data_IF_942644136115
#
_entry.id   IF_942644136115
#
_cell.length_a   1.000
_cell.length_b   1.000
_cell.length_c   1.000
_cell.angle_alpha   90.00
_cell.angle_beta   90.00
_cell.angle_gamma   90.00
#
_symmetry.space_group_name_H-M   'P 1'
#
loop_
_entity.id
_entity.type
_entity.pdbx_description
1 polymer ?
#
# COMPACT_ATOMS: atom_id res chain seq x y z
N UNK A 1 -1.36 -19.19 -4.35
CA UNK A 1 0.14 -18.80 -3.63
C UNK A 1 -0.24 -18.76 -1.71
N UNK A 2 0.65 -18.95 -1.22
CA UNK A 2 0.74 -18.62 0.21
C UNK A 2 0.43 -17.17 0.56
N UNK A 3 -0.51 -17.07 2.04
CA UNK A 3 -1.00 -16.26 2.29
C UNK A 3 -0.62 -15.12 2.91
N UNK A 4 0.95 -15.41 3.06
CA UNK A 4 1.51 -14.46 3.45
C UNK A 4 2.20 -13.54 2.33
N UNK A 5 2.53 -14.59 1.01
CA UNK A 5 2.54 -13.65 0.42
C UNK A 5 1.32 -12.87 -0.48
N UNK A 6 0.38 -13.12 -0.45
CA UNK A 6 -0.94 -12.34 -0.51
C UNK A 6 -0.67 -11.09 -0.09
N UNK A 7 -0.44 -11.60 1.48
CA UNK A 7 -0.90 -10.16 2.09
C UNK A 7 0.24 -8.94 1.87
N UNK A 8 1.60 -9.42 1.95
CA UNK A 8 2.50 -8.43 1.51
C UNK A 8 2.09 -8.21 0.19
N UNK A 9 1.58 -8.85 -0.81
CA UNK A 9 1.12 -8.43 -2.83
C UNK A 9 0.49 -7.35 -2.10
N UNK A 10 -0.63 -7.24 -0.80
CA UNK A 10 -1.66 -6.16 -0.40
C UNK A 10 -1.04 -4.50 -0.16
N UNK A 11 -0.17 -5.47 0.60
CA UNK A 11 0.35 -4.05 1.17
C UNK A 11 1.66 -3.41 0.58
N UNK A 12 2.27 -3.84 -0.79
CA UNK A 12 2.85 -3.40 -1.19
C UNK A 12 1.97 -2.36 -1.91
N UNK A 13 0.91 -2.92 -2.65
CA UNK A 13 -0.13 -1.85 -3.32
C UNK A 13 -0.25 -0.58 -2.51
N UNK A 14 -0.63 -1.31 -0.81
CA UNK A 14 -1.33 -0.07 -0.69
C UNK A 14 0.18 1.30 -0.26
N UNK A 15 1.20 0.64 -0.12
CA UNK A 15 2.09 1.54 -0.40
C UNK A 15 2.86 2.28 -1.56
N UNK A 16 2.45 1.95 -2.91
CA UNK A 16 2.69 2.48 -3.98
C UNK A 16 1.83 2.95 -4.30
N UNK A 17 0.46 2.93 -3.53
CA UNK A 17 -1.04 3.77 -3.43
C UNK A 17 -0.28 5.14 -3.56
N UNK A 18 -0.17 5.04 -1.86
CA UNK A 18 0.15 6.01 -1.01
C UNK A 18 1.45 6.70 -0.96
N UNK A 19 2.66 6.33 -1.61
CA UNK A 19 3.50 7.00 -2.19
C UNK A 19 3.36 7.72 -3.70
N UNK A 20 2.01 7.22 -4.42
CA UNK A 20 2.15 7.82 -5.75
C UNK A 20 1.10 9.34 -5.64
N UNK A 21 0.13 9.13 -4.45
CA UNK A 21 -0.65 10.14 -3.98
C UNK A 21 0.01 11.48 -3.16
N UNK A 22 0.99 10.61 -2.67
CA UNK A 22 1.85 12.07 -1.85
C UNK A 22 2.57 12.98 -3.24
N UNK A 23 3.08 12.00 -3.94
CA UNK A 23 4.09 12.23 -5.22
C UNK A 23 2.89 13.37 -5.62
N UNK A 24 1.96 13.33 -5.94
CA UNK A 24 1.16 13.81 -7.07
C UNK A 24 0.68 15.25 -6.05
N UNK A 25 0.31 14.95 -4.99
CA UNK A 25 0.16 16.36 -3.97
C UNK A 25 1.41 17.24 -3.94
N UNK A 26 2.61 16.56 -3.95
CA UNK A 26 3.59 17.53 -3.89
C UNK A 26 4.07 18.40 -5.07
N UNK A 27 3.80 17.32 -6.59
CA UNK A 27 4.06 18.02 -7.75
C UNK A 27 3.33 18.79 -7.60
N UNK A 28 1.75 18.82 -7.49
CA UNK A 28 0.63 20.19 -7.29
C UNK A 28 0.69 21.25 -6.53
N UNK A 29 2.00 21.31 -5.75
CA UNK A 29 1.96 22.34 -4.52
C UNK A 29 2.53 23.52 -5.58
N UNK A 30 1.59 24.73 -4.68
CA UNK A 30 1.83 26.05 -5.31
C UNK A 30 1.36 26.06 -7.44
N UNK A 31 0.72 24.46 -7.73
CA UNK A 31 0.04 25.28 -9.23
C UNK A 31 -1.71 25.15 -8.64
N UNK A 32 -1.99 26.64 -9.44
CA UNK A 32 -3.04 26.93 -9.61
C UNK A 32 -4.07 25.62 -10.26
N UNK A 33 -4.82 25.62 -9.15
CA UNK A 33 -6.48 24.57 -9.33
C UNK A 33 -5.84 22.99 -9.80
N UNK A 34 -4.64 22.55 -8.80
CA UNK A 34 -4.03 21.39 -8.88
C UNK A 34 -4.93 20.57 -7.68
N UNK A 35 -5.28 19.50 -7.90
CA UNK A 35 -6.01 18.49 -7.44
C UNK A 35 -5.52 17.33 -6.23
N UNK A 36 -5.81 17.86 -4.74
CA UNK A 36 -5.17 16.87 -3.88
C UNK A 36 -5.89 15.68 -3.74
N UNK A 37 -5.04 14.85 -3.31
CA UNK A 37 -5.30 13.20 -3.72
C UNK A 37 -5.34 12.14 -1.97
N UNK A 38 -6.17 11.51 -1.66
CA UNK A 38 -5.95 11.13 -0.74
C UNK A 38 -5.95 9.53 -1.03
N UNK A 39 -6.14 8.21 -0.17
CA UNK A 39 -5.86 7.52 0.14
C UNK A 39 -7.16 6.36 1.09
N UNK A 40 -7.72 5.72 0.44
CA UNK A 40 -8.56 5.08 1.32
C UNK A 40 -8.35 3.67 1.27
N UNK A 41 -7.91 2.94 2.57
CA UNK A 41 -7.42 1.62 2.11
C UNK A 41 -8.35 0.89 3.14
N UNK A 42 -9.68 1.40 3.35
CA UNK A 42 -10.98 0.73 4.14
C UNK A 42 -10.75 -1.14 3.95
N UNK A 43 -11.17 -0.87 2.10
CA UNK A 43 -11.53 -2.13 2.02
C UNK A 43 -10.19 -3.39 1.77
N UNK A 44 -8.70 -2.57 2.21
CA UNK A 44 -8.02 -3.43 2.22
C UNK A 44 -7.50 -4.12 3.42
N UNK A 45 -7.40 -2.91 4.15
CA UNK A 45 -7.34 -3.46 5.56
C UNK A 45 -8.51 -4.55 6.17
N UNK A 46 -10.15 -4.74 5.69
CA UNK A 46 -11.05 -5.41 5.82
C UNK A 46 -10.84 -6.72 5.45
N UNK A 47 -9.97 -6.65 4.18
CA UNK A 47 -9.49 -8.06 3.50
C UNK A 47 -8.31 -8.65 4.24
N UNK A 48 -7.62 -7.94 4.59
CA UNK A 48 -6.38 -8.30 5.51
C UNK A 48 -7.00 -9.05 6.91
N UNK A 49 -7.80 -8.29 7.59
CA UNK A 49 -8.33 -8.46 9.15
C UNK A 49 -8.50 -9.61 8.70
N UNK A 50 -9.89 -9.94 7.78
CA UNK A 50 -10.53 -11.38 7.59
C UNK A 50 -9.59 -12.56 7.11
N UNK A 51 -8.60 -12.19 6.36
CA UNK A 51 -7.64 -13.37 6.18
C UNK A 51 -7.17 -13.35 7.51
N UNK A 52 -6.61 -12.62 8.33
CA UNK A 52 -5.81 -13.02 9.78
C UNK A 52 -6.66 -13.67 10.57
N UNK A 53 -8.43 -13.61 10.67
CA UNK A 53 -9.50 -14.40 11.56
C UNK A 53 -9.80 -16.10 10.47
N UNK A 54 -9.81 -16.28 9.57
CA UNK A 54 -10.13 -17.37 8.59
C UNK A 54 -9.22 -17.98 7.83
N UNK A 55 -7.89 -18.81 7.92
CA UNK A 55 -7.26 -18.76 6.90
C UNK A 55 -7.42 -19.69 5.92
N UNK A 56 -8.85 -20.08 5.90
CA UNK A 56 -9.24 -21.14 4.69
C UNK A 56 -9.97 -20.28 3.69
N UNK A 57 -10.78 -19.18 4.62
CA UNK A 57 -11.06 -17.71 3.40
C UNK A 57 -10.39 -16.93 3.15
N UNK A 58 -9.27 -16.58 3.70
CA UNK A 58 -8.41 -16.03 3.73
C UNK A 58 -7.46 -15.68 1.98
N UNK A 59 -7.23 -16.64 1.58
CA UNK A 59 -7.01 -16.57 0.10
C UNK A 59 -7.51 -16.16 -0.73
N UNK A 60 -8.87 -16.63 -0.97
CA UNK A 60 -10.18 -15.53 -1.37
C UNK A 60 -9.70 -14.11 -1.65
N UNK A 61 -10.13 -13.93 0.06
CA UNK A 61 -10.51 -12.64 0.25
C UNK A 61 -9.09 -11.11 -0.34
N UNK A 62 -8.06 -12.10 -0.05
CA UNK A 62 -6.49 -11.39 -0.73
C UNK A 62 -6.89 -11.38 -1.98
N UNK A 63 -7.00 -12.67 -2.67
CA UNK A 63 -6.81 -12.70 -3.91
C UNK A 63 -7.76 -11.30 -4.89
N UNK A 64 -8.65 -11.70 -4.37
CA UNK A 64 -10.31 -10.34 -4.74
C UNK A 64 -8.95 -8.83 -4.73
N UNK A 65 -8.55 -8.68 -3.86
CA UNK A 65 -7.94 -7.47 -4.09
C UNK A 65 -6.46 -7.21 -4.69
N UNK A 66 -6.78 -6.89 -6.17
CA UNK A 66 -5.27 -6.59 -7.07
C UNK A 66 -5.28 -5.21 -7.14
N UNK A 67 -4.17 -4.67 -7.83
CA UNK A 67 -4.08 -3.59 -7.39
C UNK A 67 -4.73 -2.51 -8.03
N UNK A 68 -5.39 -2.54 -9.03
CA UNK A 68 -6.25 -1.75 -9.42
C UNK A 68 -7.03 -1.38 -8.45
N UNK A 69 -7.93 -2.60 -7.67
CA UNK A 69 -8.71 -2.29 -6.70
C UNK A 69 -8.21 -1.16 -5.53
N UNK A 70 -6.79 -1.40 -5.16
CA UNK A 70 -6.23 -0.88 -4.35
C UNK A 70 -6.35 0.65 -4.84
N UNK A 71 -5.69 0.95 -6.09
CA UNK A 71 -6.06 2.28 -6.72
C UNK A 71 -6.96 3.03 -6.99
N UNK A 72 -8.10 2.05 -6.63
CA UNK A 72 -9.23 2.98 -7.19
C UNK A 72 -9.66 3.51 -5.44
N UNK A 73 -9.19 3.09 -4.22
CA UNK A 73 -8.99 3.84 -3.09
C UNK A 73 -8.06 5.29 -2.81
N UNK A 74 -8.26 5.76 -4.06
CA UNK A 74 -7.09 6.92 -4.30
C UNK A 74 -8.14 7.63 -5.05
N UNK A 75 -8.84 8.50 -4.10
CA UNK A 75 -9.97 9.58 -4.31
C UNK A 75 -9.33 11.21 -4.05
N UNK A 76 -9.88 12.47 -4.84
CA UNK A 76 -9.40 13.58 -5.02
C UNK A 76 -9.95 14.38 -3.79
N UNK A 77 -9.16 14.59 -3.07
CA UNK A 77 -10.15 15.62 -2.19
C UNK A 77 -10.54 16.39 -2.12
N UNK A 78 -12.02 16.66 -1.83
CA UNK A 78 -12.33 17.98 -2.41
C UNK A 78 -12.28 18.87 -1.00
N UNK A 79 -12.56 18.07 -0.02
CA UNK A 79 -12.09 19.50 1.11
C UNK A 79 -11.29 20.54 1.14
N UNK A 80 -9.75 20.37 0.16
CA UNK A 80 -8.62 20.39 0.44
C UNK A 80 -8.27 21.18 -0.96
N UNK A 81 -7.84 22.51 -0.87
CA UNK A 81 -7.22 23.21 -1.38
C UNK A 81 -5.60 22.58 -1.84
N UNK A 82 -5.00 22.09 -2.84
CA UNK A 82 -3.58 22.01 -3.03
C UNK A 82 -2.72 23.90 -2.11
N UNK A 83 -2.92 24.69 -2.01
CA UNK A 83 -2.77 25.30 -1.21
C UNK A 83 -2.44 25.42 0.18
N UNK A 84 -3.36 24.39 0.38
CA UNK A 84 -3.62 24.14 2.49
C UNK A 84 -2.51 22.79 2.28
N UNK A 85 -2.07 22.22 1.16
CA UNK A 85 -1.34 21.27 1.75
C UNK A 85 0.47 21.33 1.77
N UNK A 86 0.76 20.68 3.09
CA UNK A 86 1.98 21.26 3.77
C UNK A 86 2.63 20.70 2.97
N UNK A 87 3.73 20.52 2.33
CA UNK A 87 4.88 19.83 1.53
C UNK A 87 5.63 18.80 2.38
N UNK A 88 5.94 19.74 3.86
CA UNK A 88 6.52 18.50 4.80
C UNK A 88 5.96 17.46 5.28
N UNK A 89 4.39 17.54 5.51
CA UNK A 89 3.66 16.40 5.79
C UNK A 89 3.58 15.81 4.47
N UNK A 90 3.36 15.98 3.00
CA UNK A 90 3.71 15.12 2.10
C UNK A 90 4.89 14.01 2.06
N UNK A 91 6.11 15.09 1.85
CA UNK A 91 7.18 14.33 2.06
C UNK A 91 7.27 13.60 2.74
N UNK A 92 6.80 13.90 4.07
CA UNK A 92 7.11 12.52 5.40
C UNK A 92 6.30 11.39 4.90
N UNK A 93 4.74 12.03 4.25
CA UNK A 93 4.19 10.63 3.92
C UNK A 93 4.76 10.01 2.91
N UNK A 94 5.38 10.48 2.27
CA UNK A 94 6.10 9.77 0.64
C UNK A 94 7.15 8.95 1.19
N UNK A 95 7.89 9.44 2.33
CA UNK A 95 9.31 8.41 3.34
C UNK A 95 8.62 7.46 3.91
N UNK A 96 7.11 7.68 4.61
CA UNK A 96 6.74 6.34 5.21
C UNK A 96 6.21 5.34 4.07
N UNK A 97 5.53 5.97 3.16
CA UNK A 97 5.02 4.75 2.21
C UNK A 97 6.95 3.89 1.72
N UNK A 98 7.34 4.73 1.39
CA UNK A 98 8.69 4.37 0.63
C UNK A 98 9.17 3.28 1.52
N UNK A 99 9.43 3.48 3.25
CA UNK A 99 9.85 3.23 3.72
C UNK A 99 9.05 1.62 3.84
N UNK A 100 7.38 1.62 4.48
CA UNK A 100 7.27 0.57 4.04
C UNK A 100 7.16 -0.56 3.42
N UNK A 101 6.99 0.22 1.84
CA UNK A 101 7.42 -0.61 0.59
C UNK A 101 8.86 -1.64 0.65
N UNK A 102 9.66 -1.15 1.16
CA UNK A 102 11.21 -1.40 1.47
C UNK A 102 10.86 -2.59 2.61
N UNK A 103 10.46 -2.72 3.58
CA UNK A 103 10.53 -3.04 4.78
C UNK A 103 9.85 -4.60 4.37
N UNK A 104 8.25 -4.13 3.89
CA UNK A 104 7.56 -5.37 3.00
C UNK A 104 8.48 -6.48 1.96
N UNK A 105 9.46 -5.80 1.16
CA UNK A 105 9.80 -6.62 0.20
C UNK A 105 11.13 -7.39 0.96
N UNK A 106 11.92 -6.87 1.67
CA UNK A 106 12.83 -7.02 2.42
C UNK A 106 11.99 -8.39 3.39
N UNK A 107 11.29 -8.62 4.20
CA UNK A 107 10.11 -9.33 4.93
C UNK A 107 10.25 -10.90 3.63
N UNK A 108 9.45 -10.31 2.58
CA UNK A 108 9.10 -11.41 1.61
C UNK A 108 10.33 -12.03 0.99
N UNK A 109 11.91 -11.38 0.80
CA UNK A 109 12.98 -12.38 0.48
C UNK A 109 13.43 -13.29 1.71
N UNK A 110 13.51 -12.47 2.55
CA UNK A 110 13.82 -12.94 4.02
C UNK A 110 12.70 -14.67 4.05
N UNK A 111 11.67 -14.47 3.88
CA UNK A 111 10.55 -15.72 3.80
C UNK A 111 10.90 -16.28 2.60
N UNK A 112 10.95 -16.10 1.35
CA UNK A 112 11.80 -16.68 0.66
C UNK A 112 13.10 -17.72 0.61
N UNK A 113 14.28 -16.77 1.23
CA UNK A 113 15.28 -17.32 1.37
C UNK A 113 15.23 -18.65 2.79
N UNK A 114 14.32 -18.48 3.90
CA UNK A 114 14.29 -19.54 5.07
C UNK A 114 13.14 -20.67 3.85
N UNK A 115 12.35 -20.23 3.11
CA UNK A 115 11.71 -21.33 2.62
C UNK A 115 12.74 -21.85 1.46
N UNK A 116 13.58 -21.96 0.90
CA UNK A 116 14.72 -22.46 0.20
C UNK A 116 15.68 -22.63 0.95
N UNK A 117 15.84 -22.46 2.12
CA UNK A 117 16.67 -23.28 2.97
C UNK A 117 15.70 -24.69 3.23
N UNK A 118 14.78 -24.37 3.76
CA UNK A 118 13.95 -25.54 4.48
C UNK A 118 13.75 -26.53 3.11
N UNK A 119 13.79 -26.12 1.81
CA UNK A 119 13.27 -27.39 0.69
C UNK A 119 14.76 -27.61 0.28
N UNK A 120 15.85 -26.98 0.52
CA UNK A 120 17.39 -27.63 0.42
C UNK A 120 17.72 -28.34 0.90
N UNK A 121 17.53 -28.45 2.71
CA UNK A 121 17.31 -29.02 3.64
C UNK A 121 19.19 -29.21 3.41
N UNK A 122 20.15 -28.47 4.07
CA UNK A 122 21.49 -28.35 3.58
C UNK A 122 22.01 -28.13 2.02
#
# INVERSE_FOLDING_TARGET
MDITTEAVRVGLGMAQAQAWAASANIAGVDVPGAKVYRTDFSEALNALDAASRDVAGAGKALSGMSYERITDGIEKDPSRSADQVRLDDQVAQLNIANTTYRTLINGLSRHYALMQLAIKGE
#
